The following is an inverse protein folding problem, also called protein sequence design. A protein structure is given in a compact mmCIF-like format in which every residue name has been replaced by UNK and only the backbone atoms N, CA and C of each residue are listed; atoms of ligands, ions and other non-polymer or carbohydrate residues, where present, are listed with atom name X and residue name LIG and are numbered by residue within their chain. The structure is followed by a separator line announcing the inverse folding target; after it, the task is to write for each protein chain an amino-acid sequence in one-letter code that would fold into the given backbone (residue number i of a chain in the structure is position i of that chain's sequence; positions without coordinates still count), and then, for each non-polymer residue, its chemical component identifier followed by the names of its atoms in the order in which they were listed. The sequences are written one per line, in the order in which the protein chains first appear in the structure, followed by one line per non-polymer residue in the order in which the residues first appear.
data_IF_362806849547
#
_entry.id   IF_362806849547
#
_cell.length_a   1.000
_cell.length_b   1.000
_cell.length_c   1.000
_cell.angle_alpha   90.00
_cell.angle_beta   90.00
_cell.angle_gamma   90.00
#
_symmetry.space_group_name_H-M   'P 1'
#
loop_
_entity.id
_entity.type
_entity.pdbx_description
1 polymer ?
#
# COMPACT_ATOMS: atom_id res chain seq x y z
N UNK A 1 -27.72 -11.25 32.31
CA UNK A 1 -27.10 -11.77 30.81
C UNK A 1 -27.61 -10.60 29.66
N UNK A 2 -28.81 -10.56 29.27
CA UNK A 2 -29.28 -9.71 28.07
C UNK A 2 -28.37 -8.03 28.73
N UNK A 3 -28.60 -7.63 30.00
CA UNK A 3 -27.94 -6.61 29.86
C UNK A 3 -26.83 -6.07 29.66
N UNK A 4 -25.82 -7.21 29.61
CA UNK A 4 -24.34 -7.04 29.59
C UNK A 4 -23.77 -7.04 27.88
N UNK A 5 -25.19 -7.87 27.04
CA UNK A 5 -24.78 -7.37 25.72
C UNK A 5 -24.95 -6.21 25.13
N UNK A 6 -26.15 -5.78 25.52
CA UNK A 6 -26.46 -4.25 24.95
C UNK A 6 -25.40 -3.21 25.50
N UNK A 7 -25.08 -3.38 26.11
CA UNK A 7 -23.79 -2.22 26.94
C UNK A 7 -22.55 -2.16 26.12
N UNK A 8 -22.12 -3.62 25.41
CA UNK A 8 -21.23 -3.88 25.06
C UNK A 8 -21.27 -3.21 23.93
N UNK A 9 -22.18 -3.46 22.80
CA UNK A 9 -22.76 -3.00 21.68
C UNK A 9 -22.78 -0.87 21.39
N UNK A 10 -22.57 -0.97 22.29
CA UNK A 10 -22.70 0.72 22.12
C UNK A 10 -21.87 1.59 22.63
N UNK A 11 -21.21 2.38 21.99
CA UNK A 11 -20.13 3.72 21.83
C UNK A 11 -20.33 4.26 23.56
N UNK A 12 -19.28 5.12 24.13
CA UNK A 12 -19.73 5.58 25.17
C UNK A 12 -20.67 6.93 25.47
N UNK A 13 -20.21 7.18 23.86
CA UNK A 13 -21.47 8.87 23.61
C UNK A 13 -23.04 8.45 23.43
N UNK A 14 -23.20 7.14 22.86
CA UNK A 14 -24.52 6.89 22.71
C UNK A 14 -24.90 5.99 24.58
N UNK A 15 -24.35 5.51 24.83
CA UNK A 15 -24.39 5.25 26.36
C UNK A 15 -25.16 6.22 27.12
N UNK A 16 -24.25 7.59 27.09
CA UNK A 16 -24.54 8.87 27.94
C UNK A 16 -26.22 9.43 27.01
N UNK A 17 -26.66 8.87 25.95
CA UNK A 17 -27.53 9.81 25.60
C UNK A 17 -28.91 8.94 25.73
N UNK A 18 -28.84 7.69 26.44
CA UNK A 18 -29.90 6.68 27.09
C UNK A 18 -30.11 7.38 28.52
N UNK A 19 -29.44 8.01 29.50
CA UNK A 19 -29.43 8.42 30.64
C UNK A 19 -30.78 9.45 30.38
N UNK A 20 -31.70 9.37 31.51
CA UNK A 20 -32.99 9.96 31.36
C UNK A 20 -32.66 10.34 32.56
N UNK A 21 -32.45 11.90 32.51
CA UNK A 21 -32.67 12.61 33.33
C UNK A 21 -33.34 12.84 34.52
N UNK A 22 -34.91 12.80 34.43
CA UNK A 22 -36.34 13.06 34.70
C UNK A 22 -36.95 11.48 35.09
N UNK A 23 -36.45 10.44 34.87
CA UNK A 23 -36.63 9.34 35.17
C UNK A 23 -37.55 8.87 36.58
N UNK A 24 -38.64 8.71 36.73
CA UNK A 24 -39.13 9.06 38.20
C UNK A 24 -38.63 7.67 38.70
N UNK A 25 -38.81 6.57 38.14
CA UNK A 25 -38.20 5.03 38.57
C UNK A 25 -37.13 4.75 38.71
N UNK A 26 -35.72 4.91 37.70
CA UNK A 26 -34.56 5.06 37.91
C UNK A 26 -33.60 5.95 38.77
N UNK A 27 -33.60 5.83 39.86
CA UNK A 27 -32.42 7.48 40.01
C UNK A 27 -30.99 7.15 39.10
N UNK A 28 -30.40 8.46 39.06
CA UNK A 28 -28.90 8.92 38.06
C UNK A 28 -28.16 7.82 38.30
N UNK A 29 -27.74 7.43 39.57
CA UNK A 29 -26.72 6.66 40.01
C UNK A 29 -26.79 5.34 39.32
N UNK A 30 -28.27 4.65 39.23
CA UNK A 30 -28.21 2.89 39.00
C UNK A 30 -28.66 2.93 37.37
N UNK A 31 -29.03 4.25 36.76
CA UNK A 31 -28.55 4.23 35.35
C UNK A 31 -27.32 4.54 35.17
N UNK A 32 -26.42 5.22 35.51
CA UNK A 32 -24.97 5.25 35.12
C UNK A 32 -24.08 3.93 35.76
N UNK A 33 -24.82 3.18 36.48
CA UNK A 33 -24.05 1.97 37.02
C UNK A 33 -24.57 0.53 35.64
N UNK A 34 -26.39 1.00 35.48
CA UNK A 34 -26.27 -0.16 34.39
C UNK A 34 -25.53 0.08 32.78
N UNK A 35 -25.52 1.58 32.61
CA UNK A 35 -25.30 1.99 31.37
C UNK A 35 -23.30 1.60 31.68
N UNK A 36 -22.72 1.45 33.11
CA UNK A 36 -21.33 1.02 32.68
C UNK A 36 -20.43 2.64 32.53
N UNK A 37 -21.32 4.22 32.42
CA UNK A 37 -21.01 5.27 32.67
C UNK A 37 -20.34 6.34 33.89
N UNK A 38 -19.87 7.16 34.12
CA UNK A 38 -19.41 7.82 35.12
C UNK A 38 -20.53 8.63 35.25
N UNK A 39 -21.21 8.97 36.49
CA UNK A 39 -22.09 9.80 36.53
C UNK A 39 -20.94 10.99 36.84
N UNK A 40 -20.23 11.67 36.72
CA UNK A 40 -18.96 12.71 36.90
C UNK A 40 -19.28 12.85 35.63
N UNK A 41 -19.18 12.12 34.19
CA UNK A 41 -19.23 12.21 33.03
C UNK A 41 -20.42 12.90 32.68
N UNK A 42 -21.74 12.33 33.10
CA UNK A 42 -22.86 12.38 33.07
C UNK A 42 -22.93 14.50 32.58
N UNK A 43 -22.79 15.14 33.58
CA UNK A 43 -22.49 16.38 33.92
C UNK A 43 -21.78 17.16 33.38
N UNK A 44 -20.67 16.39 32.55
CA UNK A 44 -19.44 17.30 31.81
C UNK A 44 -20.31 18.30 30.93
N UNK A 45 -20.13 19.77 30.85
CA UNK A 45 -20.22 20.12 29.40
C UNK A 45 -18.83 20.51 28.85
N UNK A 46 -18.84 19.65 27.46
CA UNK A 46 -17.40 20.82 26.79
C UNK A 46 -17.34 21.81 27.21
N UNK A 47 -15.64 22.69 27.91
CA UNK A 47 -15.07 23.71 27.63
C UNK A 47 -15.47 24.54 25.96
N UNK A 48 -15.83 25.51 25.36
CA UNK A 48 -15.35 26.07 24.04
C UNK A 48 -14.02 26.31 24.17
N UNK A 49 -13.52 25.91 23.16
CA UNK A 49 -11.84 26.11 22.69
C UNK A 49 -11.71 27.95 23.06
N UNK A 50 -10.76 28.12 23.59
CA UNK A 50 -10.10 29.44 23.91
C UNK A 50 -9.67 30.28 22.47
N UNK A 51 -10.43 31.62 22.84
CA UNK A 51 -9.46 32.33 21.51
C UNK A 51 -7.70 32.35 21.51
N UNK A 52 -7.13 31.95 21.78
CA UNK A 52 -6.24 31.25 21.75
C UNK A 52 -5.87 29.61 20.80
N UNK A 53 -6.76 29.21 21.07
CA UNK A 53 -6.76 27.99 20.54
C UNK A 53 -7.64 27.83 19.02
N UNK A 54 -8.33 28.37 18.97
CA UNK A 54 -8.94 28.86 17.85
C UNK A 54 -7.93 30.33 16.98
N UNK A 55 -7.59 30.70 17.26
CA UNK A 55 -6.10 31.43 16.59
C UNK A 55 -4.96 30.45 16.08
N UNK A 56 -4.14 29.44 17.39
CA UNK A 56 -3.28 28.83 17.06
C UNK A 56 -4.02 27.08 15.51
N UNK A 57 -5.26 27.04 15.42
CA UNK A 57 -5.71 26.29 14.57
C UNK A 57 -5.72 27.12 13.77
N UNK A 58 -6.48 27.97 13.20
CA UNK A 58 -6.40 29.11 12.28
C UNK A 58 -4.91 29.14 11.33
N UNK A 59 -4.35 29.28 12.06
CA UNK A 59 -2.61 29.86 11.51
C UNK A 59 -2.11 28.32 11.69
N UNK A 60 -2.49 26.77 12.20
CA UNK A 60 -1.70 25.52 11.70
C UNK A 60 -2.25 25.92 10.15
N UNK A 61 -3.78 25.88 9.84
CA UNK A 61 -4.73 25.73 8.36
C UNK A 61 -4.18 26.32 7.69
N UNK A 62 -3.58 28.01 8.12
CA UNK A 62 -3.16 28.55 6.54
C UNK A 62 -1.87 28.06 6.38
N UNK A 63 -0.96 27.30 7.66
CA UNK A 63 0.22 26.82 6.91
C UNK A 63 0.17 25.74 6.55
N UNK A 64 -0.77 24.80 6.70
CA UNK A 64 -0.97 23.44 6.22
C UNK A 64 -1.59 23.81 4.71
N UNK A 65 -2.80 24.69 4.08
CA UNK A 65 -2.78 25.05 2.89
C UNK A 65 -1.85 25.33 2.42
N UNK A 66 -0.88 26.12 2.55
CA UNK A 66 0.39 26.62 1.95
C UNK A 66 1.38 25.46 1.37
N UNK A 67 1.27 24.47 2.15
CA UNK A 67 2.74 23.65 2.38
C UNK A 67 1.56 22.19 3.12
N UNK A 68 0.96 21.49 2.42
CA UNK A 68 0.58 20.19 2.63
C UNK A 68 1.06 18.99 3.06
N UNK A 69 2.13 19.12 2.88
CA UNK A 69 3.21 17.73 3.33
C UNK A 69 3.95 18.42 4.69
N UNK A 70 4.08 19.24 5.50
CA UNK A 70 4.53 19.99 6.27
C UNK A 70 3.63 18.94 7.34
N UNK A 71 4.05 17.95 8.24
CA UNK A 71 3.33 17.62 9.34
C UNK A 71 4.23 18.48 10.73
N UNK A 72 3.50 18.06 11.45
CA UNK A 72 3.43 18.75 13.12
C UNK A 72 4.79 19.31 13.63
N UNK A 73 5.76 18.28 13.40
CA UNK A 73 7.50 19.05 13.94
C UNK A 73 7.80 20.40 12.60
N UNK A 74 7.39 20.20 11.71
CA UNK A 74 7.41 21.51 10.27
C UNK A 74 6.81 23.12 10.62
N UNK A 75 5.59 22.29 10.66
CA UNK A 75 4.21 23.44 11.55
C UNK A 75 4.61 23.89 12.58
N UNK A 76 5.03 23.21 13.76
CA UNK A 76 5.47 24.10 15.12
C UNK A 76 6.89 24.61 14.88
N UNK A 77 7.86 24.04 14.29
CA UNK A 77 9.21 24.96 13.52
C UNK A 77 8.60 26.32 12.73
N UNK A 78 7.77 26.34 11.86
CA UNK A 78 7.28 27.92 11.48
C UNK A 78 6.60 28.63 12.04
N UNK A 79 5.92 28.10 12.76
CA UNK A 79 4.75 28.29 14.31
C UNK A 79 6.21 29.07 15.12
N UNK A 80 7.19 28.91 15.65
CA UNK A 80 8.18 29.48 16.50
C UNK A 80 8.63 30.35 16.26
N UNK A 81 8.84 30.45 14.74
CA UNK A 81 9.62 31.56 13.47
C UNK A 81 8.72 32.46 13.47
N UNK A 82 7.69 32.49 13.86
CA UNK A 82 6.56 33.45 13.81
C UNK A 82 6.31 34.15 14.68
N UNK A 83 7.00 33.90 16.33
CA UNK A 83 6.56 34.25 17.52
C UNK A 83 6.08 33.49 18.22
N UNK A 84 4.98 32.23 17.76
CA UNK A 84 4.45 31.62 18.62
C UNK A 84 5.15 30.47 18.88
N UNK A 85 5.71 30.17 20.46
CA UNK A 85 6.60 29.04 20.54
C UNK A 85 4.84 28.35 21.42
N UNK A 86 4.87 27.33 20.48
CA UNK A 86 4.10 26.12 20.80
C UNK A 86 4.69 25.04 20.46
N UNK A 87 4.59 23.80 21.06
CA UNK A 87 5.07 22.73 21.24
C UNK A 87 4.41 21.54 19.97
N UNK A 88 5.39 20.77 19.56
CA UNK A 88 4.73 20.06 18.66
C UNK A 88 3.70 18.97 18.92
N UNK A 89 3.35 18.53 20.14
CA UNK A 89 2.58 17.86 20.73
C UNK A 89 1.12 18.41 20.45
N UNK A 90 1.02 19.49 21.14
CA UNK A 90 0.11 20.82 21.07
C UNK A 90 -0.42 20.85 19.43
N UNK A 91 1.05 21.09 18.61
CA UNK A 91 0.01 21.24 17.28
C UNK A 91 -0.16 20.03 16.55
N UNK A 92 0.36 18.53 16.74
CA UNK A 92 -0.15 16.95 16.26
C UNK A 92 -1.11 16.91 17.05
N UNK A 93 -2.02 17.45 18.11
CA UNK A 93 -3.49 17.13 18.89
C UNK A 93 -4.45 18.58 18.38
N UNK A 94 -4.32 19.56 17.59
CA UNK A 94 -4.89 20.63 16.86
C UNK A 94 -4.92 19.63 15.62
N UNK A 95 -3.93 19.68 15.09
CA UNK A 95 -4.11 18.75 13.50
C UNK A 95 -4.84 17.22 13.48
N UNK A 96 -4.76 16.60 14.28
CA UNK A 96 -5.47 15.62 14.06
C UNK A 96 -7.04 15.79 14.39
N UNK A 97 -7.60 16.97 15.67
CA UNK A 97 -8.76 17.37 15.88
C UNK A 97 -9.35 18.28 14.72
N UNK A 98 -8.55 18.58 13.92
CA UNK A 98 -9.19 19.23 13.07
C UNK A 98 -9.10 18.08 11.39
N UNK A 99 -8.89 17.17 11.85
CA UNK A 99 -8.14 15.88 10.52
C UNK A 99 -7.73 16.35 9.57
N UNK A 100 -6.85 17.18 10.03
CA UNK A 100 -5.38 17.17 8.97
C UNK A 100 -3.93 16.52 9.03
N UNK A 101 -3.53 15.96 8.26
CA UNK A 101 -2.12 15.17 8.05
C UNK A 101 -1.28 15.65 6.77
N UNK A 102 0.07 15.61 7.41
CA UNK A 102 0.77 15.90 5.96
C UNK A 102 0.55 14.87 5.15
N UNK A 103 0.79 15.32 4.08
CA UNK A 103 0.77 14.74 2.56
C UNK A 103 1.74 13.70 2.90
N UNK A 104 2.00 12.79 2.20
CA UNK A 104 3.24 11.97 2.24
C UNK A 104 3.19 10.93 0.87
N UNK A 105 3.56 10.64 0.33
CA UNK A 105 3.80 9.46 -0.25
C UNK A 105 3.45 8.08 0.28
N UNK A 106 2.23 7.08 -0.11
CA UNK A 106 1.25 6.01 0.18
C UNK A 106 2.68 5.20 0.71
N UNK A 107 2.69 3.82 1.05
CA UNK A 107 2.92 2.76 0.87
C UNK A 107 3.97 2.36 0.23
N UNK A 108 4.74 2.08 0.11
CA UNK A 108 5.50 1.88 -1.31
C UNK A 108 4.86 0.36 -1.82
N UNK A 109 4.04 0.45 -2.61
CA UNK A 109 3.37 -0.74 -3.74
C UNK A 109 4.05 -1.83 -4.32
N UNK A 110 5.26 -1.05 -4.71
CA UNK A 110 6.45 -2.34 -5.32
C UNK A 110 6.89 -3.22 -3.79
N UNK A 111 6.80 -2.96 -2.56
CA UNK A 111 7.57 -3.65 -1.95
C UNK A 111 6.51 -5.05 -1.91
N UNK A 112 7.20 -6.39 -2.25
CA UNK A 112 6.22 -7.38 -2.06
C UNK A 112 6.11 -8.13 -0.62
N UNK A 113 4.91 -8.66 -1.02
CA UNK A 113 4.61 -9.23 0.26
C UNK A 113 4.82 -10.16 1.40
N UNK A 114 4.93 -10.06 2.56
CA UNK A 114 5.82 -10.76 3.29
C UNK A 114 5.75 -12.26 3.28
N UNK A 115 4.23 -12.48 3.11
CA UNK A 115 3.60 -14.21 2.28
C UNK A 115 4.24 -14.66 1.50
N UNK A 116 4.80 -13.87 0.02
CA UNK A 116 4.80 -14.50 -1.05
C UNK A 116 5.77 -15.39 -0.80
N UNK A 117 5.74 -16.46 -1.63
CA UNK A 117 7.04 -17.18 -1.81
C UNK A 117 7.62 -17.26 -2.55
N UNK A 118 9.00 -17.21 -2.44
CA UNK A 118 10.58 -16.81 -3.07
C UNK A 118 10.87 -18.83 -4.09
N UNK A 119 10.99 -18.71 -5.18
CA UNK A 119 11.67 -19.61 -5.62
C UNK A 119 13.56 -19.68 -5.75
N UNK A 120 13.88 -20.75 -5.57
CA UNK A 120 15.93 -20.47 -5.55
C UNK A 120 16.03 -20.21 -7.44
N UNK A 121 17.34 -19.92 -7.46
CA UNK A 121 17.98 -19.63 -8.69
C UNK A 121 18.13 -20.92 -9.08
N UNK A 122 17.40 -20.80 -10.23
CA UNK A 122 17.97 -22.23 -10.76
C UNK A 122 19.03 -22.62 -11.43
N UNK A 123 19.42 -20.94 -12.59
CA UNK A 123 19.87 -20.99 -13.59
C UNK A 123 21.45 -20.69 -13.37
N UNK A 124 22.07 -20.86 -12.30
CA UNK A 124 23.53 -21.01 -12.43
C UNK A 124 24.31 -21.91 -12.88
N UNK A 125 25.51 -21.41 -13.75
CA UNK A 125 26.07 -22.12 -14.38
C UNK A 125 25.26 -23.01 -15.64
N UNK A 126 24.10 -22.47 -16.04
CA UNK A 126 23.39 -23.31 -16.95
C UNK A 126 23.18 -22.49 -18.13
N UNK A 127 23.79 -22.54 -19.47
CA UNK A 127 23.05 -22.12 -20.64
C UNK A 127 21.66 -22.68 -21.51
N UNK A 128 21.23 -22.19 -21.89
CA UNK A 128 19.99 -22.66 -22.95
C UNK A 128 20.59 -23.13 -24.00
N UNK A 129 20.25 -24.62 -24.15
CA UNK A 129 20.88 -25.33 -24.89
C UNK A 129 20.01 -25.93 -26.49
N UNK A 130 18.84 -25.57 -25.75
CA UNK A 130 18.18 -25.63 -27.32
C UNK A 130 16.51 -24.68 -27.04
N UNK A 131 16.20 -23.83 -27.81
CA UNK A 131 14.99 -23.69 -28.04
C UNK A 131 13.80 -24.06 -26.93
N UNK A 132 13.04 -22.88 -26.45
CA UNK A 132 12.30 -23.55 -25.32
C UNK A 132 13.10 -23.96 -23.78
N UNK A 133 14.31 -24.20 -24.02
CA UNK A 133 15.00 -24.55 -22.94
C UNK A 133 14.81 -23.85 -21.68
N UNK A 134 15.15 -22.37 -21.70
CA UNK A 134 14.82 -21.12 -20.67
C UNK A 134 14.22 -20.02 -20.96
N UNK A 135 13.28 -19.45 -20.64
CA UNK A 135 12.64 -18.27 -21.38
C UNK A 135 12.69 -17.27 -19.77
N UNK A 136 13.20 -16.04 -19.98
CA UNK A 136 12.89 -14.99 -18.87
C UNK A 136 11.21 -14.15 -19.54
N UNK A 137 10.84 -13.71 -18.32
CA UNK A 137 9.98 -12.91 -18.15
C UNK A 137 10.54 -11.22 -17.66
N UNK A 138 10.32 -10.42 -17.80
CA UNK A 138 10.45 -8.97 -17.36
C UNK A 138 9.18 -8.05 -17.63
N UNK A 139 9.15 -6.93 -16.56
CA UNK A 139 8.52 -5.82 -17.05
C UNK A 139 8.96 -4.66 -16.85
N UNK A 140 8.85 -3.48 -18.22
CA UNK A 140 9.48 -2.70 -18.31
C UNK A 140 8.62 -1.07 -18.30
N UNK A 141 8.75 0.15 -17.97
CA UNK A 141 7.82 1.13 -18.33
C UNK A 141 8.32 2.07 -19.18
N UNK A 142 7.82 2.11 -20.75
CA UNK A 142 7.56 2.97 -21.12
C UNK A 142 7.50 4.50 -21.28
N UNK A 143 7.87 5.60 -20.99
CA UNK A 143 7.62 6.68 -21.10
C UNK A 143 6.66 7.04 -22.08
N UNK A 144 5.52 7.86 -22.40
CA UNK A 144 4.64 8.66 -23.22
C UNK A 144 4.85 10.00 -22.81
N UNK A 145 4.48 10.73 -23.89
CA UNK A 145 4.54 12.47 -23.51
C UNK A 145 3.12 12.58 -22.14
N UNK A 146 2.02 11.72 -22.09
CA UNK A 146 1.32 12.14 -21.10
C UNK A 146 1.39 11.11 -20.33
N UNK A 147 2.16 10.33 -19.68
CA UNK A 147 2.02 9.27 -18.64
C UNK A 147 2.92 7.99 -19.07
N UNK A 148 2.66 7.04 -18.67
CA UNK A 148 3.41 5.41 -18.87
C UNK A 148 3.22 4.42 -19.21
N UNK A 149 3.18 4.01 -19.80
CA UNK A 149 2.94 2.10 -20.33
C UNK A 149 3.97 0.97 -19.39
N UNK A 150 3.22 -0.02 -19.30
CA UNK A 150 3.94 -1.35 -18.76
C UNK A 150 3.97 -2.13 -20.07
N UNK A 151 5.10 -2.52 -19.94
CA UNK A 151 5.07 -3.63 -21.44
C UNK A 151 5.92 -5.07 -20.52
N UNK A 152 5.45 -5.85 -20.72
CA UNK A 152 5.75 -6.87 -20.27
C UNK A 152 6.12 -8.38 -21.26
N UNK A 153 7.16 -8.66 -21.23
CA UNK A 153 7.79 -9.48 -22.15
C UNK A 153 8.31 -11.32 -21.96
N UNK A 154 7.91 -11.76 -22.70
CA UNK A 154 8.71 -13.55 -22.55
C UNK A 154 9.84 -13.59 -24.38
N UNK A 155 10.68 -13.80 -23.40
CA UNK A 155 11.93 -14.10 -24.18
C UNK A 155 13.05 -14.87 -23.79
N UNK A 156 12.54 -16.24 -24.94
CA UNK A 156 13.65 -17.36 -25.36
C UNK A 156 15.13 -17.04 -24.90
N UNK A 157 15.79 -17.67 -23.94
CA UNK A 157 17.15 -17.55 -24.16
C UNK A 157 18.14 -17.87 -24.68
N UNK A 158 17.50 -19.14 -25.58
CA UNK A 158 18.49 -19.76 -26.76
C UNK A 158 18.56 -18.88 -27.96
N UNK A 159 17.51 -18.80 -28.48
CA UNK A 159 16.77 -18.22 -29.65
C UNK A 159 17.10 -16.63 -29.76
N UNK A 160 16.70 -15.70 -28.82
CA UNK A 160 16.29 -14.75 -28.05
C UNK A 160 15.22 -14.13 -28.37
N UNK A 161 14.36 -15.08 -29.27
CA UNK A 161 13.13 -14.73 -29.90
C UNK A 161 11.92 -14.13 -28.91
N UNK A 162 11.23 -13.08 -29.15
CA UNK A 162 10.39 -12.58 -28.21
C UNK A 162 9.43 -13.47 -28.56
N UNK A 163 9.13 -14.63 -27.41
CA UNK A 163 7.44 -15.79 -27.62
C UNK A 163 6.12 -15.05 -27.48
N UNK A 164 6.08 -13.86 -26.58
CA UNK A 164 5.02 -12.95 -25.77
C UNK A 164 5.14 -11.77 -25.69
N UNK A 165 4.57 -11.00 -25.74
CA UNK A 165 4.75 -9.81 -24.61
C UNK A 165 2.93 -8.78 -24.97
N UNK A 166 3.10 -7.92 -23.88
CA UNK A 166 1.33 -7.36 -23.27
C UNK A 166 2.08 -5.91 -23.39
N UNK A 167 0.94 -4.91 -23.35
CA UNK A 167 0.77 -3.53 -23.19
C UNK A 167 -0.31 -3.50 -22.80
N UNK A 168 -0.27 -2.38 -21.26
CA UNK A 168 -1.00 -1.87 -20.66
C UNK A 168 -0.74 -0.61 -19.81
N UNK A 169 -1.57 0.42 -19.65
CA UNK A 169 -1.94 1.23 -18.98
C UNK A 169 -1.40 1.09 -17.15
N UNK A 170 -2.00 0.05 -17.03
CA UNK A 170 -2.30 -0.59 -15.58
C UNK A 170 -0.79 -1.42 -15.41
N UNK A 171 -0.53 -1.58 -14.11
CA UNK A 171 0.43 -1.98 -13.75
C UNK A 171 -0.47 -3.61 -12.48
N UNK A 172 -1.38 -4.46 -13.23
CA UNK A 172 -2.30 -5.10 -12.51
C UNK A 172 -1.87 -6.65 -13.13
N UNK A 173 -2.52 -7.65 -12.56
CA UNK A 173 -1.48 -9.28 -12.66
C UNK A 173 -2.41 -9.76 -14.24
N UNK A 174 -3.50 -9.42 -14.26
CA UNK A 174 -4.11 -9.63 -15.47
C UNK A 174 -3.29 -10.03 -17.21
N UNK A 175 -2.63 -8.59 -17.33
CA UNK A 175 -1.86 -8.31 -18.19
C UNK A 175 -0.86 -9.11 -18.45
N UNK A 176 0.09 -9.11 -16.73
CA UNK A 176 1.62 -10.62 -16.68
C UNK A 176 0.88 -11.70 -17.06
N UNK A 177 -0.28 -12.47 -17.01
CA UNK A 177 -1.08 -13.49 -16.99
C UNK A 177 -1.35 -13.96 -18.33
N UNK A 178 -1.80 -12.86 -18.80
CA UNK A 178 -2.15 -12.59 -20.43
C UNK A 178 -0.98 -13.18 -21.24
N UNK A 179 -0.07 -12.30 -20.86
CA UNK A 179 1.48 -12.87 -21.65
C UNK A 179 1.95 -13.86 -21.49
N UNK A 180 1.52 -14.16 -20.00
CA UNK A 180 1.72 -16.47 -19.94
C UNK A 180 1.60 -16.68 -20.84
N UNK A 181 0.22 -16.93 -20.90
CA UNK A 181 -0.83 -17.26 -21.56
C UNK A 181 -0.47 -17.59 -23.10
N UNK A 182 -0.63 -16.90 -23.34
CA UNK A 182 -0.29 -16.29 -24.82
C UNK A 182 1.35 -17.09 -25.12
N UNK A 183 2.24 -16.82 -24.24
CA UNK A 183 3.32 -17.74 -24.36
C UNK A 183 3.13 -19.42 -24.87
N UNK A 184 2.35 -19.40 -23.69
CA UNK A 184 2.36 -20.94 -23.32
C UNK A 184 1.45 -21.53 -24.57
N UNK A 185 0.62 -21.01 -25.15
CA UNK A 185 -0.30 -21.32 -26.50
C UNK A 185 0.79 -21.94 -27.73
N UNK A 186 2.67 -20.93 -27.36
CA UNK A 186 2.99 -21.38 -28.50
C UNK A 186 3.98 -22.87 -27.85
N UNK A 187 4.43 -22.51 -26.84
CA UNK A 187 5.35 -23.56 -26.60
C UNK A 187 5.31 -23.86 -24.73
N UNK A 188 5.86 -24.87 -24.41
CA UNK A 188 6.38 -24.62 -23.04
C UNK A 188 7.51 -24.46 -22.69
N UNK A 189 8.22 -23.89 -21.93
CA UNK A 189 9.36 -23.86 -21.56
C UNK A 189 9.81 -24.63 -20.17
N UNK A 190 11.10 -25.82 -20.54
CA UNK A 190 11.26 -26.14 -18.55
C UNK A 190 11.48 -25.14 -17.62
N UNK A 191 11.89 -24.10 -18.04
CA UNK A 191 12.68 -23.24 -16.89
C UNK A 191 11.85 -21.74 -17.22
N UNK A 192 10.91 -21.25 -16.56
CA UNK A 192 10.43 -19.85 -16.98
C UNK A 192 11.86 -18.84 -15.40
N UNK A 193 12.32 -18.33 -15.89
CA UNK A 193 13.28 -17.32 -14.82
C UNK A 193 12.01 -15.60 -14.77
N UNK A 194 12.41 -15.01 -13.58
CA UNK A 194 11.72 -13.84 -13.53
C UNK A 194 12.55 -13.04 -12.13
N UNK A 195 12.15 -11.56 -12.39
CA UNK A 195 12.78 -11.33 -10.73
C UNK A 195 12.08 -11.59 -9.68
N UNK A 196 12.03 -10.85 -8.22
CA UNK A 196 11.07 -11.20 -7.26
C UNK A 196 10.31 -10.27 -7.04
N UNK A 197 9.62 -9.33 -7.98
CA UNK A 197 8.74 -8.37 -8.20
C UNK A 197 7.69 -8.50 -7.62
N UNK A 198 6.97 -8.14 -6.69
CA UNK A 198 5.32 -8.27 -6.62
C UNK A 198 4.28 -8.95 -7.74
N UNK A 199 4.45 -9.21 -8.55
CA UNK A 199 3.94 -9.68 -9.95
C UNK A 199 4.06 -11.01 -10.14
N UNK A 200 5.82 -11.54 -10.16
CA UNK A 200 6.01 -12.39 -9.96
C UNK A 200 6.28 -13.98 -9.06
N UNK A 201 5.85 -13.00 -8.19
CA UNK A 201 5.85 -14.05 -6.75
C UNK A 201 4.50 -14.01 -5.67
N UNK A 202 3.25 -13.45 -6.80
CA UNK A 202 1.94 -13.47 -6.49
C UNK A 202 1.75 -15.12 -6.39
N UNK A 203 0.58 -15.67 -5.66
CA UNK A 203 -0.01 -17.02 -5.92
C UNK A 203 -0.85 -17.63 -7.69
N UNK A 204 -1.53 -15.82 -8.24
CA UNK A 204 -1.40 -16.23 -9.53
C UNK A 204 -0.43 -16.97 -10.13
N UNK A 205 0.49 -16.59 -10.39
CA UNK A 205 1.15 -16.47 -10.97
C UNK A 205 1.86 -17.51 -10.73
N UNK A 206 2.48 -17.99 -9.73
CA UNK A 206 2.78 -19.12 -9.22
C UNK A 206 1.75 -20.78 -9.54
N UNK A 207 0.68 -20.37 -9.34
CA UNK A 207 -0.22 -21.29 -9.58
C UNK A 207 -0.45 -21.61 -11.17
N UNK A 208 0.03 -20.25 -11.85
CA UNK A 208 -0.20 -20.59 -13.50
C UNK A 208 0.76 -21.48 -13.68
N UNK A 209 2.38 -21.06 -13.66
CA UNK A 209 2.84 -21.84 -13.76
C UNK A 209 3.16 -23.14 -13.46
N UNK A 210 2.82 -23.57 -12.46
CA UNK A 210 3.18 -24.63 -11.91
C UNK A 210 1.96 -25.60 -12.10
N UNK A 211 0.54 -24.88 -12.76
CA UNK A 211 -0.53 -26.11 -13.41
C UNK A 211 -0.18 -26.34 -14.60
N UNK A 212 0.97 -25.83 -15.48
CA UNK A 212 1.63 -26.55 -16.52
C UNK A 212 3.27 -27.42 -16.14
N UNK A 213 3.23 -27.63 -15.01
CA UNK A 213 4.89 -28.21 -14.92
C UNK A 213 5.79 -27.10 -15.23
N UNK A 214 5.55 -26.23 -14.97
CA UNK A 214 6.96 -24.85 -15.48
C UNK A 214 7.76 -24.65 -14.37
N UNK A 215 8.96 -25.06 -14.40
CA UNK A 215 10.12 -24.86 -13.35
C UNK A 215 10.01 -23.25 -13.09
N UNK A 216 9.97 -23.07 -11.85
CA UNK A 216 9.40 -21.69 -11.91
C UNK A 216 11.62 -21.48 -11.25
N UNK A 217 12.38 -20.21 -11.82
CA UNK A 217 13.43 -19.85 -11.48
C UNK A 217 13.37 -18.14 -10.97
N UNK A 218 13.92 -17.91 -10.02
CA UNK A 218 13.82 -16.10 -9.62
C UNK A 218 15.55 -15.85 -9.49
N UNK A 219 15.47 -14.56 -9.70
CA UNK A 219 16.82 -13.99 -9.39
C UNK A 219 16.73 -13.27 -7.91
N UNK A 220 18.48 -13.96 -7.55
CA UNK A 220 18.50 -13.43 -6.46
C UNK A 220 18.52 -12.02 -6.18
N UNK A 221 18.62 -11.53 -5.41
CA UNK A 221 18.17 -9.78 -4.80
C UNK A 221 19.47 -9.17 -5.24
N UNK A 222 19.44 -8.12 -6.25
CA UNK A 222 20.56 -7.20 -6.45
C UNK A 222 21.52 -7.83 -7.40
N UNK A 223 21.28 -8.86 -8.25
CA UNK A 223 21.36 -9.69 -9.08
C UNK A 223 21.42 -9.46 -10.55
N UNK A 224 22.07 -8.52 -11.19
CA UNK A 224 20.81 -7.55 -12.38
C UNK A 224 21.52 -8.93 -13.47
N UNK A 225 22.78 -9.49 -13.23
CA UNK A 225 23.60 -10.41 -14.56
C UNK A 225 22.59 -11.86 -14.36
N UNK A 226 21.62 -11.64 -13.91
CA UNK A 226 20.98 -12.97 -14.01
C UNK A 226 19.30 -13.20 -15.24
N UNK A 227 19.16 -11.67 -15.54
CA UNK A 227 18.24 -11.37 -16.84
C UNK A 227 18.80 -10.62 -17.79
N UNK A 228 20.25 -10.90 -17.96
CA UNK A 228 20.84 -10.11 -18.85
C UNK A 228 20.30 -10.00 -20.30
N UNK A 229 19.61 -10.84 -20.71
CA UNK A 229 18.82 -11.29 -22.02
C UNK A 229 17.43 -10.17 -21.79
N UNK A 230 16.55 -10.51 -21.01
CA UNK A 230 15.59 -9.10 -20.81
C UNK A 230 16.17 -7.81 -20.56
N UNK A 231 16.87 -7.16 -20.10
CA UNK A 231 17.34 -6.23 -19.58
C UNK A 231 18.21 -5.72 -21.08
N UNK A 232 18.79 -6.43 -21.99
CA UNK A 232 19.25 -6.21 -23.26
C UNK A 232 18.13 -5.86 -24.58
N UNK A 233 17.03 -6.81 -24.30
CA UNK A 233 15.86 -6.81 -25.09
C UNK A 233 15.52 -5.20 -24.74
N UNK A 234 14.96 -4.70 -23.09
CA UNK A 234 15.00 -3.13 -22.67
C UNK A 234 15.86 -2.06 -23.20
N UNK A 235 17.02 -2.93 -23.29
CA UNK A 235 17.97 -1.32 -23.84
C UNK A 235 17.52 -1.29 -25.23
N UNK A 236 17.37 -1.97 -26.50
CA UNK A 236 17.12 -2.03 -28.15
C UNK A 236 16.14 -1.33 -27.87
N UNK A 237 14.89 -1.81 -27.68
CA UNK A 237 13.66 -1.21 -27.50
C UNK A 237 13.44 0.39 -27.22
N UNK A 238 13.91 0.80 -25.98
CA UNK A 238 14.11 1.99 -25.49
C UNK A 238 14.77 3.14 -26.32
N UNK A 239 15.78 2.35 -27.15
CA UNK A 239 16.78 3.35 -27.76
C UNK A 239 16.04 3.60 -29.58
N UNK A 240 15.64 2.73 -30.04
CA UNK A 240 14.63 2.73 -31.11
C UNK A 240 13.53 3.06 -30.71
#
# INVERSE_FOLDING_TARGET
MVEKKVRDGLSHGERKRLVDFDCPSFPLSTQATLLGVSRSGLYYQPVPPSAEEVFLRHRIDEIYTRWPFFGSRRIAAVLTREGLIVGRERVQTAMREMGITGIHPGPNLSKRALEHRIYPYLLRNITAQYPHHIWGIDITYIRLVYGWMYLVAVIDWHSRYVVSWELDQTLEMPFVLDCVDRAFETALPAILNSDQGSHFTSNSYIERLLSYNVQISMDGKGRALDNIFTERLWRSLKWE
#
